data_IF_309241958027
#
_entry.id   IF_309241958027
#
_cell.length_a   1.000
_cell.length_b   1.000
_cell.length_c   1.000
_cell.angle_alpha   90.00
_cell.angle_beta   90.00
_cell.angle_gamma   90.00
#
_symmetry.space_group_name_H-M   'P 1'
#
loop_
_entity.id
_entity.type
_entity.pdbx_description
1 polymer ?
#
# COMPACT_ATOMS: atom_id res chain seq x y z
N UNK A 1 -29.80 -4.52 -38.80
CA UNK A 1 -29.80 -5.24 -37.48
C UNK A 1 -29.07 -4.11 -36.25
N UNK A 2 -29.38 -3.49 -35.46
CA UNK A 2 -28.47 -2.89 -34.50
C UNK A 2 -28.92 -3.67 -33.69
N UNK A 3 -27.41 -3.93 -33.30
CA UNK A 3 -27.15 -4.72 -31.76
C UNK A 3 -27.40 -3.59 -30.94
N UNK A 4 -28.87 -4.10 -30.00
CA UNK A 4 -29.12 -3.21 -29.15
C UNK A 4 -27.80 -3.68 -27.63
N UNK A 5 -27.41 -3.40 -26.89
CA UNK A 5 -26.26 -3.32 -26.10
C UNK A 5 -27.00 -3.23 -25.05
N UNK A 6 -27.74 -4.06 -23.86
CA UNK A 6 -28.37 -4.06 -22.42
C UNK A 6 -26.96 -3.35 -21.52
N UNK A 7 -26.68 -2.23 -21.46
CA UNK A 7 -25.38 -2.35 -19.98
C UNK A 7 -26.36 -2.35 -19.09
N UNK A 8 -25.94 -3.12 -17.74
CA UNK A 8 -26.51 -3.51 -16.94
C UNK A 8 -25.47 -2.95 -15.87
N UNK A 9 -26.28 -1.81 -14.86
CA UNK A 9 -25.47 -0.94 -14.18
C UNK A 9 -25.44 -2.21 -12.83
N UNK A 10 -24.31 -2.83 -12.11
CA UNK A 10 -24.58 -3.71 -10.55
C UNK A 10 -24.43 -2.47 -9.94
N UNK A 11 -25.10 -1.78 -9.36
CA UNK A 11 -24.85 -0.91 -8.43
C UNK A 11 -24.83 -1.89 -6.93
N UNK A 12 -23.63 -2.04 -6.57
CA UNK A 12 -22.73 -2.96 -5.44
C UNK A 12 -23.87 -1.48 -4.17
N UNK A 13 -25.43 -2.12 -4.02
CA UNK A 13 -25.53 -1.18 -2.76
C UNK A 13 -24.66 -2.13 -1.13
N UNK A 14 -24.13 -1.82 -0.54
CA UNK A 14 -23.50 -1.97 0.24
C UNK A 14 -24.58 -1.00 1.13
N UNK A 15 -25.53 -2.50 2.16
CA UNK A 15 -26.61 -2.61 3.07
C UNK A 15 -25.11 -1.80 4.57
N UNK A 16 -25.52 -0.37 4.26
CA UNK A 16 -25.52 0.18 5.63
C UNK A 16 -26.27 -0.27 7.00
N UNK A 17 -25.61 -0.75 7.78
CA UNK A 17 -26.51 -0.66 9.02
C UNK A 17 -25.89 0.28 10.00
N UNK A 18 -26.39 1.03 10.28
CA UNK A 18 -26.36 2.07 11.45
C UNK A 18 -25.50 1.80 12.42
N UNK A 19 -24.61 2.19 13.02
CA UNK A 19 -23.96 2.39 14.39
C UNK A 19 -22.73 3.55 14.21
N UNK A 20 -23.25 4.23 15.16
CA UNK A 20 -22.08 5.78 15.45
C UNK A 20 -20.82 5.26 15.64
N UNK A 21 -19.76 4.89 14.82
CA UNK A 21 -18.40 4.90 14.93
C UNK A 21 -18.01 5.33 14.11
N UNK A 22 -16.81 6.10 14.12
CA UNK A 22 -16.24 6.67 12.63
C UNK A 22 -16.03 5.09 11.39
N UNK A 23 -16.77 5.38 10.58
CA UNK A 23 -16.96 4.34 9.98
C UNK A 23 -15.35 4.67 9.27
N UNK A 24 -14.53 4.50 9.32
CA UNK A 24 -13.14 3.97 9.21
C UNK A 24 -13.54 2.79 8.23
N UNK A 25 -13.76 3.05 7.02
CA UNK A 25 -13.59 1.73 6.01
C UNK A 25 -12.40 0.82 6.66
N UNK A 26 -12.51 -0.46 6.79
CA UNK A 26 -11.91 -1.39 7.19
C UNK A 26 -11.11 -1.49 5.58
N UNK A 27 -9.79 -0.52 5.62
CA UNK A 27 -9.31 -1.27 4.34
C UNK A 27 -8.18 -2.89 4.46
N UNK A 28 -8.87 -3.68 3.35
CA UNK A 28 -8.21 -5.42 3.75
C UNK A 28 -7.10 -5.26 2.68
N UNK A 29 -6.25 -6.28 2.95
CA UNK A 29 -5.13 -6.69 1.90
C UNK A 29 -5.67 -6.94 0.91
N UNK A 30 -5.65 -6.75 -0.40
CA UNK A 30 -6.17 -7.63 -1.53
C UNK A 30 -5.27 -8.90 -1.88
N UNK A 31 -4.40 -8.87 -0.94
CA UNK A 31 -3.97 -10.79 -1.51
C UNK A 31 -4.62 -10.90 0.04
N UNK A 32 -4.55 -11.45 1.33
CA UNK A 32 -5.23 -12.62 2.01
C UNK A 32 -6.06 -11.78 2.56
N UNK A 33 -6.97 -10.76 1.81
CA UNK A 33 -8.16 -10.23 2.67
C UNK A 33 -8.39 -9.64 4.11
N UNK A 34 -7.14 -9.81 4.53
CA UNK A 34 -7.23 -9.81 6.07
C UNK A 34 -7.23 -7.84 6.54
N UNK A 35 -7.23 -7.37 7.37
CA UNK A 35 -7.28 -5.64 7.64
C UNK A 35 -5.52 -5.39 7.59
N UNK A 36 -5.64 -4.18 7.11
CA UNK A 36 -4.41 -3.26 6.68
C UNK A 36 -3.60 -2.73 7.78
N UNK A 37 -3.02 -3.12 8.94
CA UNK A 37 -2.41 -2.92 10.23
C UNK A 37 -1.26 -2.10 9.56
N UNK A 38 -0.18 -2.97 8.75
CA UNK A 38 0.44 -2.83 7.97
C UNK A 38 0.57 -2.58 6.55
N UNK A 39 0.63 -1.20 5.98
CA UNK A 39 0.60 -1.12 4.26
C UNK A 39 1.49 -0.64 3.52
N UNK A 40 1.85 -1.35 2.62
CA UNK A 40 2.62 -1.22 1.72
C UNK A 40 2.48 -0.10 0.91
N UNK A 41 2.96 0.83 0.23
CA UNK A 41 3.28 2.03 -0.26
C UNK A 41 4.08 1.79 -1.24
N UNK A 42 3.58 1.73 -3.37
CA UNK A 42 4.53 1.32 -4.04
C UNK A 42 4.89 3.24 -4.46
N UNK A 43 5.78 3.19 -5.13
CA UNK A 43 6.05 4.14 -6.38
C UNK A 43 5.01 5.45 -7.10
N UNK A 44 3.73 3.92 -6.89
CA UNK A 44 2.93 4.55 -7.75
C UNK A 44 1.56 5.18 -6.82
N UNK A 45 2.00 5.23 -5.09
CA UNK A 45 0.59 6.04 -4.26
C UNK A 45 -0.09 4.43 -3.61
N UNK A 46 -0.27 3.79 -4.43
CA UNK A 46 -1.31 2.88 -4.13
C UNK A 46 -0.49 1.70 -2.85
N UNK A 47 -1.68 1.58 -1.95
CA UNK A 47 -1.29 1.01 -0.90
C UNK A 47 -2.18 -0.09 -0.20
N UNK A 48 -2.61 -1.15 -1.06
CA UNK A 48 -3.83 -2.37 -1.00
C UNK A 48 -3.27 -3.68 -0.81
N UNK A 49 -1.69 -3.59 -0.12
CA UNK A 49 -1.04 -4.84 0.17
C UNK A 49 -0.81 -4.60 1.45
N UNK A 50 -0.30 -5.60 2.22
CA UNK A 50 -0.19 -5.87 3.81
C UNK A 50 1.31 -6.01 3.64
N UNK A 51 2.00 -5.67 4.53
CA UNK A 51 3.43 -6.24 5.02
C UNK A 51 3.95 -7.70 4.58
N UNK A 52 3.61 -8.75 5.11
CA UNK A 52 3.11 -10.06 4.82
C UNK A 52 3.22 -10.43 3.09
N UNK A 53 2.06 -10.02 2.97
CA UNK A 53 1.79 -10.62 1.68
C UNK A 53 2.71 -9.77 0.47
N UNK A 54 3.05 -8.74 1.10
CA UNK A 54 4.46 -8.22 -0.37
C UNK A 54 5.52 -8.51 -0.14
N UNK A 55 5.58 -9.61 1.26
CA UNK A 55 7.17 -10.47 1.12
C UNK A 55 7.05 -11.46 0.16
N UNK A 56 5.33 -12.33 0.43
CA UNK A 56 5.15 -13.29 -0.66
C UNK A 56 5.24 -12.99 -2.02
N UNK A 57 4.61 -11.59 -2.52
CA UNK A 57 4.24 -11.52 -3.86
C UNK A 57 5.86 -10.74 -4.23
N UNK A 58 6.94 -10.21 -3.80
CA UNK A 58 7.76 -9.42 -4.13
C UNK A 58 9.08 -10.09 -4.15
N UNK A 59 9.40 -10.68 -3.06
CA UNK A 59 10.75 -11.75 -2.75
C UNK A 59 10.64 -13.23 -2.85
N UNK A 60 9.13 -14.03 -3.00
CA UNK A 60 9.05 -15.20 -3.63
C UNK A 60 8.69 -15.09 -4.47
N UNK A 61 7.94 -14.56 -5.31
CA UNK A 61 7.35 -14.70 -6.31
C UNK A 61 7.63 -14.32 -7.48
N UNK A 62 8.61 -12.46 -7.22
CA UNK A 62 9.17 -11.95 -7.82
C UNK A 62 8.58 -10.62 -8.62
N UNK A 63 7.23 -10.97 -8.25
CA UNK A 63 6.28 -10.04 -8.80
C UNK A 63 6.30 -8.75 -8.28
N UNK A 64 7.34 -7.98 -9.14
CA UNK A 64 7.03 -6.51 -8.68
C UNK A 64 6.41 -5.32 -9.46
N UNK A 65 5.04 -5.89 -9.29
CA UNK A 65 4.28 -5.10 -9.88
C UNK A 65 3.36 -4.70 -9.22
N UNK A 66 2.57 -3.53 -8.59
CA UNK A 66 1.43 -3.05 -8.18
C UNK A 66 0.21 -3.76 -8.29
N UNK A 67 -0.27 -4.34 -7.29
CA UNK A 67 -1.01 -4.91 -7.62
C UNK A 67 -2.54 -4.28 -8.02
N UNK A 68 -2.75 -3.09 -8.00
CA UNK A 68 -3.95 -1.64 -8.35
C UNK A 68 -3.60 -1.49 -9.72
N UNK A 69 -2.77 -0.87 -9.84
CA UNK A 69 -2.29 -0.38 -11.51
C UNK A 69 -1.55 -0.87 -12.26
N UNK A 70 -0.74 -2.19 -11.97
CA UNK A 70 0.69 -2.95 -12.31
C UNK A 70 1.71 -1.55 -12.93
N UNK A 71 1.90 -0.33 -11.99
CA UNK A 71 2.90 -0.38 -12.60
C UNK A 71 4.21 -0.84 -11.76
N UNK A 72 5.30 -0.76 -12.23
CA UNK A 72 6.31 -1.63 -11.55
C UNK A 72 6.85 -0.91 -10.40
N UNK A 73 6.86 -1.27 -9.41
CA UNK A 73 7.54 -1.21 -7.85
C UNK A 73 8.59 -1.37 -7.43
N UNK A 74 9.68 -1.34 -7.66
CA UNK A 74 11.04 -1.92 -7.14
C UNK A 74 11.39 -1.78 -5.64
N UNK A 75 10.97 -0.36 -5.25
CA UNK A 75 11.16 0.46 -4.08
C UNK A 75 9.60 0.43 -3.17
N UNK A 76 9.79 -0.08 -1.97
CA UNK A 76 8.59 -0.16 -1.10
C UNK A 76 8.64 0.77 0.01
N UNK A 77 7.38 1.47 0.48
CA UNK A 77 7.57 1.55 2.32
C UNK A 77 6.52 1.34 2.60
N UNK A 78 6.43 0.36 3.93
CA UNK A 78 5.53 -0.28 4.53
C UNK A 78 5.42 1.13 5.67
N UNK A 79 4.23 1.08 6.28
CA UNK A 79 3.92 2.05 6.75
C UNK A 79 2.20 1.64 7.63
N UNK A 80 1.82 2.36 9.01
CA UNK A 80 0.75 1.79 9.54
C UNK A 80 -0.32 2.15 8.77
N UNK A 81 -1.66 1.33 8.54
CA UNK A 81 -2.68 1.48 8.17
C UNK A 81 -3.67 2.61 8.63
N UNK A 82 -3.52 3.17 9.76
CA UNK A 82 -4.05 4.67 10.39
C UNK A 82 -3.46 5.60 9.88
N UNK A 83 -2.42 5.15 9.35
CA UNK A 83 -1.57 6.45 8.88
C UNK A 83 -2.61 7.82 8.07
N UNK A 84 -2.72 8.81 8.23
CA UNK A 84 -3.47 9.87 7.91
C UNK A 84 -3.23 10.55 6.75
N UNK A 85 -1.64 10.58 6.55
CA UNK A 85 -1.08 10.68 5.25
C UNK A 85 -1.43 10.03 3.76
N UNK A 86 -1.63 10.71 2.79
CA UNK A 86 -2.19 9.69 1.32
C UNK A 86 -0.48 9.25 0.91
N UNK A 87 -0.70 8.14 0.27
CA UNK A 87 0.74 7.32 -0.11
C UNK A 87 1.82 8.41 -1.38
N UNK A 88 1.12 9.38 -1.65
CA UNK A 88 2.17 10.25 -2.51
C UNK A 88 2.64 11.37 -1.32
N UNK A 89 2.23 11.99 -0.37
CA UNK A 89 2.92 12.75 0.75
C UNK A 89 3.93 12.06 1.24
N UNK A 90 3.58 10.16 1.84
CA UNK A 90 4.62 9.86 2.50
C UNK A 90 6.00 9.04 1.11
N UNK A 91 5.58 9.03 0.07
CA UNK A 91 6.50 9.13 -0.78
C UNK A 91 7.48 10.25 -0.95
N UNK A 92 6.87 11.98 -0.70
CA UNK A 92 7.28 12.85 -1.00
C UNK A 92 8.40 13.12 0.26
N UNK A 93 8.23 12.54 1.56
CA UNK A 93 8.72 12.96 2.87
C UNK A 93 9.90 12.04 2.84
N UNK A 94 9.76 10.83 1.66
CA UNK A 94 11.27 10.25 1.80
C UNK A 94 12.53 10.65 1.72
N UNK A 95 13.77 10.49 2.25
CA UNK A 95 15.08 10.78 1.46
C UNK A 95 15.29 10.92 0.37
N UNK A 96 15.77 11.49 -0.35
CA UNK A 96 16.05 11.60 -2.11
C UNK A 96 17.07 10.51 -2.15
N UNK A 97 16.13 9.58 -2.91
CA UNK A 97 16.91 8.29 -3.92
C UNK A 97 17.21 7.23 -2.97
N UNK A 98 16.31 6.13 -2.52
CA UNK A 98 17.28 4.91 -2.20
C UNK A 98 18.49 4.44 -2.78
N UNK A 99 18.84 4.76 -3.83
CA UNK A 99 19.15 3.94 -4.79
C UNK A 99 20.80 4.61 -4.37
N UNK A 100 21.13 5.87 -3.72
CA UNK A 100 22.25 6.03 -2.85
C UNK A 100 22.34 5.58 -1.47
N UNK A 101 21.77 4.77 -1.13
CA UNK A 101 21.76 4.44 0.03
C UNK A 101 22.59 2.52 0.13
N UNK A 102 24.13 2.70 0.24
CA UNK A 102 24.75 1.63 0.05
C UNK A 102 24.87 1.08 1.44
N UNK A 103 24.04 1.19 2.25
CA UNK A 103 23.95 0.72 3.87
C UNK A 103 22.60 0.80 4.23
N UNK A 104 21.99 0.06 5.32
CA UNK A 104 21.21 -0.35 5.90
C UNK A 104 21.18 0.78 6.93
N UNK A 105 20.22 1.46 7.38
CA UNK A 105 19.86 2.23 8.81
C UNK A 105 19.05 3.62 8.50
N UNK A 106 18.86 4.39 9.97
CA UNK A 106 17.75 5.50 9.76
C UNK A 106 17.80 6.45 9.11
N UNK A 107 16.61 6.62 8.69
CA UNK A 107 16.35 7.49 7.13
C UNK A 107 15.03 8.70 7.43
N UNK A 108 15.73 9.51 8.68
CA UNK A 108 14.35 9.93 8.71
C UNK A 108 13.75 9.64 10.19
N UNK A 109 12.16 9.35 9.93
CA UNK A 109 11.40 8.82 10.38
C UNK A 109 11.01 7.31 10.17
N UNK A 110 12.00 7.21 9.12
CA UNK A 110 11.81 5.51 8.80
C UNK A 110 13.21 4.76 8.57
N UNK A 111 13.11 3.61 8.52
CA UNK A 111 14.17 2.55 8.65
C UNK A 111 14.42 1.76 7.43
N UNK A 112 15.52 2.24 6.63
CA UNK A 112 16.05 1.30 4.99
C UNK A 112 16.41 0.29 5.39
N UNK A 113 15.69 -0.71 4.81
CA UNK A 113 16.32 -2.41 4.59
C UNK A 113 16.78 -2.42 3.07
N UNK A 114 18.47 -2.88 3.06
CA UNK A 114 19.17 -3.66 1.27
C UNK A 114 18.83 -4.09 1.27
N UNK A 115 18.47 -5.46 1.97
CA UNK A 115 18.65 -6.43 1.28
C UNK A 115 16.58 -6.71 1.09
N UNK A 116 15.91 -5.70 1.31
CA UNK A 116 14.71 -5.57 0.62
C UNK A 116 14.38 -4.72 -0.27
N UNK A 117 14.86 -3.83 -0.24
CA UNK A 117 14.93 -2.47 -1.33
C UNK A 117 14.05 -1.55 0.03
N UNK A 118 13.27 -1.74 0.67
CA UNK A 118 12.17 -1.20 1.91
C UNK A 118 12.49 -0.28 2.61
N UNK A 119 11.83 0.51 2.59
CA UNK A 119 11.51 1.68 3.87
C UNK A 119 10.24 1.29 4.71
N UNK A 120 11.00 1.06 6.16
CA UNK A 120 9.52 1.18 7.02
C UNK A 120 10.01 2.27 8.53
N UNK A 121 8.64 2.50 8.51
CA UNK A 121 8.17 3.43 9.73
C UNK A 121 8.46 3.05 10.80
N UNK A 122 8.81 4.19 11.84
CA UNK A 122 9.03 3.63 13.13
C UNK A 122 7.51 3.42 14.05
N UNK A 123 7.48 2.65 14.89
CA UNK A 123 5.74 2.62 15.78
C UNK A 123 5.84 3.86 15.94
N UNK A 124 6.82 4.75 16.15
CA UNK A 124 6.52 6.19 16.81
C UNK A 124 6.90 7.08 15.99
N UNK A 125 7.03 7.03 14.20
CA UNK A 125 6.52 7.92 13.93
C UNK A 125 5.25 8.63 13.55
N UNK A 126 4.86 9.29 13.34
CA UNK A 126 3.63 10.21 12.83
C UNK A 126 2.92 8.84 11.78
N UNK A 127 3.47 8.38 11.51
CA UNK A 127 2.89 6.89 10.36
C UNK A 127 3.88 5.75 10.16
#
# INVERSE_FOLDING_TARGET
>A
MTMSHTVVDIELQGVAHEDAATATVMRCCAVCMEPLEWVVIGSCGHHVVCGSCIVRVHFVDEDKLCRQCKAPFPLVVVVRGDCPHSGANILAELPSSPMSKTSQGRAGDFWFNIDTAAYFADENAGC
#
